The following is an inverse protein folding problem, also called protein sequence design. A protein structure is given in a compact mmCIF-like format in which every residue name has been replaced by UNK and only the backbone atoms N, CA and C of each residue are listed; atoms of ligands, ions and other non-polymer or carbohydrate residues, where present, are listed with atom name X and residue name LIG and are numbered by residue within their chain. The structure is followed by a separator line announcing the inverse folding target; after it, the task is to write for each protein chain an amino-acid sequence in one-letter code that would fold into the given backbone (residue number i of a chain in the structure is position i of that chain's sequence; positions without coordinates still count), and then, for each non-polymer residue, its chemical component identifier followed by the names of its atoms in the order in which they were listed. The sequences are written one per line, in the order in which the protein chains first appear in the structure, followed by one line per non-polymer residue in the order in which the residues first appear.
data_IF_123039876215
#
_entry.id   IF_123039876215
#
_cell.length_a   1.000
_cell.length_b   1.000
_cell.length_c   1.000
_cell.angle_alpha   90.00
_cell.angle_beta   90.00
_cell.angle_gamma   90.00
#
_symmetry.space_group_name_H-M   'P 1'
#
loop_
_entity.id
_entity.type
_entity.pdbx_description
1 polymer ?
#
# COMPACT_ATOMS: atom_id res chain seq x y z
N UNK A 1 20.10 -9.16 -0.02
CA UNK A 1 19.58 -7.97 0.44
C UNK A 1 18.24 -7.62 0.06
N UNK A 2 17.36 -8.95 0.11
CA UNK A 2 16.01 -8.23 -0.18
C UNK A 2 14.84 -8.93 1.22
N UNK A 3 15.41 -9.02 2.24
CA UNK A 3 14.28 -8.76 3.25
C UNK A 3 14.29 -7.68 4.02
N UNK A 4 15.07 -6.79 3.65
CA UNK A 4 14.96 -5.46 4.44
C UNK A 4 13.49 -4.81 4.02
N UNK A 5 13.57 -4.53 3.07
CA UNK A 5 11.87 -3.79 2.44
C UNK A 5 10.59 -4.31 2.77
N UNK A 6 10.92 -5.80 3.07
CA UNK A 6 9.61 -6.25 3.45
C UNK A 6 9.20 -6.42 5.08
N UNK A 7 10.50 -6.36 5.93
CA UNK A 7 10.50 -6.12 6.63
C UNK A 7 9.82 -4.78 7.81
N UNK A 8 10.09 -3.89 6.51
CA UNK A 8 10.12 -2.02 6.78
C UNK A 8 8.79 -2.15 6.83
N UNK A 9 8.13 -2.51 5.76
CA UNK A 9 6.87 -2.32 5.06
C UNK A 9 5.68 -3.09 6.13
N UNK A 10 6.10 -4.34 6.31
CA UNK A 10 5.15 -4.89 7.38
C UNK A 10 4.89 -3.87 8.67
N UNK A 11 6.20 -3.78 9.46
CA UNK A 11 6.44 -2.61 10.71
C UNK A 11 5.57 -2.10 10.82
N UNK A 12 5.65 -0.86 9.23
CA UNK A 12 5.27 0.22 9.27
C UNK A 12 3.29 0.05 9.24
N UNK A 13 3.07 -0.75 8.59
CA UNK A 13 1.61 -1.30 8.40
C UNK A 13 1.23 -2.23 9.71
N UNK A 14 1.90 -2.18 10.89
CA UNK A 14 1.58 -3.12 12.48
C UNK A 14 1.45 -4.07 11.81
N UNK A 15 2.17 -5.52 11.10
CA UNK A 15 2.42 -6.61 10.79
C UNK A 15 3.29 -7.23 11.04
N UNK A 16 3.82 -8.70 11.58
CA UNK A 16 4.66 -8.95 11.22
C UNK A 16 5.09 -9.55 9.74
N UNK A 17 6.84 -9.52 9.56
CA UNK A 17 7.29 -9.87 8.25
C UNK A 17 6.48 -11.01 7.96
N UNK A 18 6.20 -12.06 8.46
CA UNK A 18 5.82 -13.73 8.14
C UNK A 18 4.36 -13.39 7.62
N UNK A 19 3.76 -12.07 8.38
CA UNK A 19 2.25 -12.78 8.27
C UNK A 19 1.97 -11.55 6.22
N UNK A 20 3.18 -10.60 6.42
CA UNK A 20 3.15 -9.36 5.03
C UNK A 20 3.84 -10.89 3.93
N UNK A 21 4.58 -11.55 4.29
CA UNK A 21 5.18 -12.59 3.56
C UNK A 21 4.52 -13.72 3.08
N UNK A 22 3.28 -14.19 3.59
CA UNK A 22 2.23 -14.79 3.49
C UNK A 22 0.91 -14.44 2.56
N UNK A 23 0.85 -13.48 3.14
CA UNK A 23 -0.08 -12.64 1.48
C UNK A 23 0.73 -12.25 0.65
N UNK A 24 1.82 -11.92 0.89
CA UNK A 24 2.24 -11.55 -0.87
C UNK A 24 2.91 -12.76 -1.28
N UNK A 25 2.63 -13.77 -1.08
CA UNK A 25 2.82 -15.13 -1.55
C UNK A 25 1.79 -15.58 -2.15
N UNK A 26 0.23 -14.77 -1.79
CA UNK A 26 -1.05 -15.37 -2.16
C UNK A 26 -1.77 -16.58 -0.36
N UNK A 27 -0.58 -16.98 -0.04
CA UNK A 27 -0.89 -17.97 1.21
C UNK A 27 -2.73 -17.40 2.28
N UNK A 28 -2.60 -15.89 1.87
CA UNK A 28 -3.40 -15.30 2.74
C UNK A 28 -4.17 -13.53 2.08
N UNK A 29 -4.93 -13.62 1.93
CA UNK A 29 -5.24 -12.34 1.75
C UNK A 29 -5.23 -10.92 1.79
N UNK A 30 -5.16 -9.87 1.27
CA UNK A 30 -4.99 -8.67 2.00
C UNK A 30 -6.19 -8.75 2.28
N UNK A 31 -6.45 -7.47 3.70
CA UNK A 31 -8.29 -6.85 4.44
C UNK A 31 -8.04 -5.95 3.65
N UNK A 32 -9.37 -5.20 3.81
CA UNK A 32 -9.40 -3.37 3.64
C UNK A 32 -8.55 -2.70 4.48
N UNK A 33 -8.38 -3.32 5.46
CA UNK A 33 -7.47 -2.20 6.43
C UNK A 33 -6.30 -2.07 5.68
N UNK A 34 -5.94 -3.52 5.56
CA UNK A 34 -4.31 -3.67 4.98
C UNK A 34 -4.04 -2.61 3.71
N UNK A 35 -5.47 -2.86 2.67
CA UNK A 35 -4.92 -2.14 1.82
C UNK A 35 -4.67 -0.98 2.25
N UNK A 36 -5.97 -0.11 3.11
CA UNK A 36 -6.01 1.29 3.62
C UNK A 36 -4.33 1.56 4.30
N UNK A 37 -3.99 0.62 5.06
CA UNK A 37 -2.96 1.27 5.52
C UNK A 37 -1.49 1.32 4.56
N UNK A 38 -1.37 0.29 3.69
CA UNK A 38 -0.68 0.48 2.61
C UNK A 38 -0.49 1.48 1.54
N UNK A 39 -2.35 1.67 1.38
CA UNK A 39 -1.99 3.65 0.85
C UNK A 39 -1.45 4.41 1.41
N UNK A 40 -2.07 4.51 2.76
CA UNK A 40 -1.30 5.98 3.57
C UNK A 40 0.12 5.65 3.59
N UNK A 41 0.43 4.24 4.06
CA UNK A 41 2.37 4.24 3.78
C UNK A 41 3.33 4.50 2.64
N UNK A 42 2.34 4.20 1.19
CA UNK A 42 2.95 4.32 -0.24
C UNK A 42 1.98 5.67 -0.69
N UNK A 43 1.20 6.62 0.42
CA UNK A 43 1.05 7.84 -0.34
C UNK A 43 -0.06 7.43 -1.63
N UNK A 44 -0.52 6.56 -1.85
CA UNK A 44 -1.32 6.47 -3.42
C UNK A 44 -2.57 6.16 -2.75
N UNK A 45 -3.41 5.60 -3.42
CA UNK A 45 -4.91 5.15 -3.83
C UNK A 45 -4.78 3.60 -3.41
N UNK A 46 -5.96 3.24 -2.45
CA UNK A 46 -6.70 1.56 -2.74
C UNK A 46 -6.21 1.25 -4.20
N UNK A 47 -7.50 1.87 -4.87
CA UNK A 47 -7.73 1.29 -5.89
C UNK A 47 -6.56 1.53 -7.01
N UNK A 48 -5.61 1.78 -6.86
CA UNK A 48 -4.14 1.78 -7.69
C UNK A 48 -4.06 0.40 -6.91
N UNK A 49 -3.53 0.14 -5.67
CA UNK A 49 -3.14 -0.85 -5.16
C UNK A 49 -3.75 -1.74 -5.62
N UNK A 50 -5.21 -2.20 -5.87
CA UNK A 50 -6.05 -3.10 -6.59
C UNK A 50 -6.17 -3.42 -7.97
N UNK A 51 -5.72 -2.45 -8.65
CA UNK A 51 -5.37 -1.96 -9.95
C UNK A 51 -6.47 -1.80 -11.13
N UNK A 52 -7.17 -1.63 -10.11
CA UNK A 52 -9.06 -1.04 -10.68
C UNK A 52 -8.62 0.48 -11.21
N UNK A 53 -7.69 0.96 -10.99
CA UNK A 53 -7.04 2.60 -11.92
C UNK A 53 -5.51 2.41 -12.02
N UNK A 54 -4.75 3.21 -13.30
CA UNK A 54 -4.36 3.52 -12.86
C UNK A 54 -3.04 4.70 -12.43
N UNK A 55 -4.05 5.68 -12.06
CA UNK A 55 -3.61 6.85 -11.09
C UNK A 55 -3.68 6.48 -9.64
N UNK A 56 -2.35 6.52 -9.49
CA UNK A 56 -1.66 6.67 -8.32
C UNK A 56 -2.21 7.42 -6.94
N UNK A 57 -3.08 8.17 -7.46
CA UNK A 57 -3.31 9.25 -6.61
C UNK A 57 -4.72 9.01 -5.67
N UNK A 58 -4.42 9.24 -4.03
CA UNK A 58 -5.93 8.78 -3.47
C UNK A 58 -7.01 10.19 -3.68
N UNK A 59 -8.00 9.82 -4.04
CA UNK A 59 -8.79 10.49 -4.86
C UNK A 59 -9.98 11.08 -3.06
N UNK A 60 -8.77 11.02 -1.98
CA UNK A 60 -9.59 11.44 -0.94
C UNK A 60 -8.47 12.52 -0.45
N UNK A 61 -7.41 13.03 -1.06
CA UNK A 61 -6.43 13.89 -1.30
C UNK A 61 -6.77 15.23 -1.89
N UNK A 62 -6.94 16.70 -1.16
CA UNK A 62 -7.27 17.41 -2.50
C UNK A 62 -6.20 17.64 -2.78
N UNK A 63 -6.05 17.46 -4.20
CA UNK A 63 -5.00 17.51 -5.24
C UNK A 63 -4.65 19.46 -4.97
N UNK A 64 -3.73 19.86 -4.54
CA UNK A 64 -2.99 20.90 -4.08
C UNK A 64 -2.93 21.24 -5.40
N UNK A 65 -4.01 22.25 -6.33
CA UNK A 65 -4.05 23.25 -7.34
C UNK A 65 -2.66 23.82 -7.61
N UNK A 66 -1.53 23.03 -8.11
CA UNK A 66 -0.37 23.77 -8.84
C UNK A 66 0.76 22.61 -9.01
N UNK A 67 0.02 21.53 -9.74
CA UNK A 67 1.46 21.29 -10.80
C UNK A 67 1.23 21.06 -12.21
N UNK A 68 0.70 22.47 -12.68
CA UNK A 68 1.34 22.95 -13.95
C UNK A 68 1.91 21.61 -14.74
N UNK A 69 1.63 22.08 -16.20
CA UNK A 69 1.27 22.50 -17.02
C UNK A 69 0.37 21.55 -18.36
#
# INVERSE_FOLDING_TARGET
MRHCLQKDVALAIGMSEQVFSNKMNGLRSFSAKDYKALADFFNTSVDYLMGRTLDPWPVDTPQAEGVAS
#
